data_IF_940825974692
#
_entry.id   IF_940825974692
#
_cell.length_a   1.000
_cell.length_b   1.000
_cell.length_c   1.000
_cell.angle_alpha   90.00
_cell.angle_beta   90.00
_cell.angle_gamma   90.00
#
_symmetry.space_group_name_H-M   'P 1'
#
loop_
_entity.id
_entity.type
_entity.pdbx_description
1 polymer ?
#
# COMPACT_ATOMS: atom_id res chain seq x y z
N UNK A 1 -1.62 -17.42 7.06
CA UNK A 1 -0.47 -16.68 6.80
C UNK A 1 -0.34 -15.81 6.26
N UNK A 2 0.32 -14.56 7.11
CA UNK A 2 0.08 -13.24 6.52
C UNK A 2 0.94 -12.39 5.91
N UNK A 3 1.39 -12.15 4.96
CA UNK A 3 2.19 -11.29 4.00
C UNK A 3 1.96 -9.86 3.86
N UNK A 4 2.67 -9.27 5.22
CA UNK A 4 2.37 -7.80 5.70
C UNK A 4 3.35 -6.87 5.22
N UNK A 5 2.52 -5.49 4.91
CA UNK A 5 3.19 -4.37 4.36
C UNK A 5 3.31 -2.89 4.93
N UNK A 6 4.24 -2.40 5.04
CA UNK A 6 4.18 -1.00 4.80
C UNK A 6 3.71 -0.30 3.92
N UNK A 7 2.79 0.95 3.95
CA UNK A 7 2.79 1.69 2.73
C UNK A 7 2.67 3.15 3.18
N UNK A 8 3.83 3.55 2.60
CA UNK A 8 4.09 5.02 3.21
C UNK A 8 3.91 6.15 2.19
N UNK A 9 4.27 7.24 2.65
CA UNK A 9 4.37 8.41 1.34
C UNK A 9 5.12 9.27 2.18
N UNK A 10 6.25 9.73 1.61
CA UNK A 10 7.54 10.70 1.97
C UNK A 10 6.97 11.66 2.17
N UNK A 11 7.89 12.45 3.69
CA UNK A 11 7.49 13.89 4.08
C UNK A 11 8.44 14.88 3.62
N UNK A 12 8.06 15.97 3.87
CA UNK A 12 9.12 17.44 3.73
C UNK A 12 10.69 17.04 4.49
N UNK A 13 9.95 16.54 5.83
CA UNK A 13 10.21 17.01 6.72
C UNK A 13 11.29 15.23 7.43
N UNK A 14 11.57 14.99 6.42
CA UNK A 14 12.34 13.26 6.33
C UNK A 14 12.13 12.47 6.85
N UNK A 15 10.31 12.33 7.39
CA UNK A 15 9.76 11.11 7.86
C UNK A 15 8.97 10.82 6.81
N UNK A 16 8.17 9.42 6.67
CA UNK A 16 6.85 8.82 6.47
C UNK A 16 6.08 8.48 6.65
N UNK A 17 4.79 9.29 6.40
CA UNK A 17 3.23 8.95 6.63
C UNK A 17 2.53 7.57 6.63
N UNK A 18 2.64 6.41 7.46
CA UNK A 18 2.83 4.98 7.49
C UNK A 18 1.56 4.62 7.84
N UNK A 19 0.60 3.78 6.55
CA UNK A 19 -0.09 2.70 7.04
C UNK A 19 0.30 1.04 7.19
N UNK A 20 -0.21 0.45 7.78
CA UNK A 20 -0.21 -0.96 7.45
C UNK A 20 -1.25 -1.84 6.84
N UNK A 21 -0.71 -3.01 6.53
CA UNK A 21 -1.41 -3.29 5.52
C UNK A 21 -1.50 -4.96 5.77
N UNK A 22 -2.33 -6.10 6.16
CA UNK A 22 -2.05 -7.32 6.68
C UNK A 22 -1.97 -7.79 5.48
N UNK A 23 -2.99 -8.29 4.47
CA UNK A 23 -2.79 -9.27 3.75
C UNK A 23 -1.83 -8.98 2.05
N UNK A 24 -1.27 -10.10 1.55
CA UNK A 24 -1.12 -9.46 0.01
C UNK A 24 -0.04 -8.50 -0.31
N UNK A 25 0.94 -8.57 0.58
CA UNK A 25 2.41 -7.71 0.51
C UNK A 25 3.33 -7.78 -1.08
N UNK A 26 3.01 -8.63 -1.09
CA UNK A 26 3.69 -9.40 -2.39
C UNK A 26 3.78 -7.94 -3.51
N UNK A 27 4.81 -8.32 -4.21
CA UNK A 27 4.86 -6.82 -5.69
C UNK A 27 3.85 -7.26 -6.39
N UNK A 28 3.62 -8.53 -6.59
CA UNK A 28 2.83 -9.17 -7.68
C UNK A 28 1.38 -8.87 -6.89
N UNK A 29 0.96 -8.65 -6.22
CA UNK A 29 -0.44 -7.94 -5.56
C UNK A 29 -0.35 -6.27 -5.53
N UNK A 30 0.13 -6.36 -4.21
CA UNK A 30 0.25 -4.85 -3.35
C UNK A 30 1.24 -3.95 -4.36
N UNK A 31 1.76 -4.33 -4.98
CA UNK A 31 3.04 -3.62 -5.33
C UNK A 31 2.57 -3.41 -6.82
N UNK A 32 2.15 -3.93 -7.56
CA UNK A 32 1.01 -4.11 -8.69
C UNK A 32 0.21 -2.85 -8.25
N UNK A 33 -0.58 -3.22 -7.63
CA UNK A 33 -1.58 -2.53 -7.26
C UNK A 33 -1.59 -0.41 -7.32
N UNK A 34 -0.67 -0.92 -6.06
CA UNK A 34 0.33 0.65 -6.67
C UNK A 34 0.74 1.52 -7.16
N UNK A 35 1.65 0.50 -7.75
CA UNK A 35 2.18 1.40 -9.36
C UNK A 35 1.29 1.13 -9.84
N UNK A 36 0.49 0.83 -10.42
CA UNK A 36 -0.59 0.73 -11.44
C UNK A 36 -1.81 1.64 -11.10
N UNK A 37 -2.23 1.36 -9.95
CA UNK A 37 -3.35 1.97 -9.44
C UNK A 37 -3.08 3.43 -8.62
N UNK A 38 -3.10 3.29 -7.95
CA UNK A 38 -2.04 4.31 -6.68
C UNK A 38 -1.21 4.82 -6.73
N UNK A 39 -1.12 5.39 -8.27
CA UNK A 39 0.39 5.97 -8.72
C UNK A 39 0.20 7.57 -9.02
N UNK A 40 -1.00 8.47 -8.09
CA UNK A 40 -0.83 9.69 -8.24
C UNK A 40 -0.83 9.72 -7.02
N UNK A 41 -0.36 11.29 -6.89
CA UNK A 41 -0.47 11.90 -5.30
C UNK A 41 -1.56 12.03 -4.96
N UNK A 42 -3.16 12.14 -5.12
CA UNK A 42 -4.08 11.82 -4.95
C UNK A 42 -4.23 10.74 -4.40
N UNK A 43 -4.27 10.06 -5.42
CA UNK A 43 -4.79 8.44 -4.73
C UNK A 43 -4.20 8.06 -3.47
N UNK A 44 -2.87 8.28 -3.57
CA UNK A 44 -1.95 7.75 -2.51
C UNK A 44 -2.50 8.36 -1.04
N UNK A 45 -2.56 9.86 -1.33
CA UNK A 45 -2.95 10.30 0.00
C UNK A 45 -4.20 10.20 0.64
N UNK A 46 -5.69 9.59 -0.99
CA UNK A 46 -6.81 8.89 -0.40
C UNK A 46 -6.71 8.13 0.77
N UNK A 47 -5.68 6.55 0.44
CA UNK A 47 -5.43 5.35 0.84
C UNK A 47 -4.96 5.73 2.05
N UNK A 48 -3.56 6.95 2.00
CA UNK A 48 -2.66 6.84 3.40
C UNK A 48 -3.50 7.36 4.32
N UNK A 49 -5.04 8.37 4.21
CA UNK A 49 -6.00 8.97 4.55
C UNK A 49 -6.80 7.89 4.95
N UNK A 50 -7.14 6.88 4.86
CA UNK A 50 -7.57 5.17 4.99
C UNK A 50 -7.25 4.57 6.29
N UNK A 51 -6.50 4.86 6.75
CA UNK A 51 -5.30 4.51 7.88
C UNK A 51 -5.09 2.57 7.40
N UNK A 52 -4.73 2.01 8.61
CA UNK A 52 -4.67 0.90 8.21
C UNK A 52 -5.71 -0.26 7.96
N UNK A 53 -4.77 -1.32 6.92
CA UNK A 53 -5.54 -2.33 6.21
C UNK A 53 -5.44 -3.45 6.91
N UNK A 54 -6.49 -4.23 6.68
CA UNK A 54 -6.22 -5.64 6.37
C UNK A 54 -6.53 -6.18 4.95
N UNK A 55 -6.38 -5.68 3.89
CA UNK A 55 -5.99 -6.13 2.45
C UNK A 55 -6.12 -4.96 1.59
N UNK A 56 -5.46 -4.68 0.43
CA UNK A 56 -5.49 -3.68 -0.32
C UNK A 56 -6.23 -4.19 -1.46
N UNK A 57 -7.22 -3.00 -1.88
CA UNK A 57 -8.12 -3.27 -2.95
C UNK A 57 -7.46 -2.34 -4.49
N UNK A 58 -8.07 -2.37 -5.09
CA UNK A 58 -8.31 -1.53 -6.33
C UNK A 58 -9.20 -0.10 -6.21
N UNK A 59 -9.91 -0.49 -5.65
CA UNK A 59 -11.48 0.87 -5.32
C UNK A 59 -10.90 1.40 -3.63
N UNK A 60 -10.65 2.44 -3.21
CA UNK A 60 -10.50 2.68 -1.74
C UNK A 60 -12.41 3.20 -1.24
N UNK A 61 -13.50 3.73 -2.47
CA UNK A 61 -14.67 3.51 -2.05
C UNK A 61 -15.65 2.07 -2.31
N UNK A 62 -16.35 1.64 -1.54
CA UNK A 62 -17.32 0.79 -1.63
C UNK A 62 -18.46 1.23 -2.87
N UNK A 63 -19.41 0.69 -3.14
CA UNK A 63 -20.28 0.96 -4.11
C UNK A 63 -21.38 1.34 -2.65
N UNK A 64 -22.28 2.35 -3.09
CA UNK A 64 -23.44 2.15 -1.91
C UNK A 64 -24.74 1.81 -2.38
N UNK A 65 -24.39 0.71 -3.27
CA UNK A 65 -25.45 -0.29 -4.16
C UNK A 65 -25.30 -1.73 -3.20
N UNK A 66 -24.00 -2.03 -2.81
CA UNK A 66 -23.99 -3.39 -2.29
C UNK A 66 -23.71 -3.05 -0.45
N UNK A 67 -23.70 -3.97 0.28
CA UNK A 67 -22.89 -3.92 1.49
C UNK A 67 -21.78 -3.96 1.53
N UNK A 68 -20.88 -3.64 2.41
CA UNK A 68 -19.37 -3.62 2.47
C UNK A 68 -18.91 -3.39 4.60
N UNK A 69 -18.64 -4.87 4.44
CA UNK A 69 -18.36 -4.46 5.91
C UNK A 69 -16.65 -5.78 5.77
N UNK A 70 -15.78 -5.73 6.95
CA UNK A 70 -15.25 -6.26 7.32
C UNK A 70 -15.37 -7.67 7.32
N UNK A 71 -16.29 -8.56 7.45
CA UNK A 71 -16.78 -9.59 7.65
C UNK A 71 -17.30 -10.10 6.33
N UNK A 72 -17.88 -9.02 5.64
CA UNK A 72 -18.16 -9.55 4.04
C UNK A 72 -17.85 -8.01 3.47
N UNK A 73 -16.85 -8.41 2.89
CA UNK A 73 -16.18 -7.02 2.11
C UNK A 73 -16.77 -7.35 0.81
N UNK A 74 -17.07 -5.96 0.04
CA UNK A 74 -17.30 -5.48 -1.63
C UNK A 74 -15.70 -6.34 -2.43
N UNK A 75 -16.17 -7.10 -3.50
CA UNK A 75 -14.45 -7.52 -4.22
C UNK A 75 -13.45 -5.82 -4.78
N UNK A 76 -13.09 -6.24 -4.45
CA UNK A 76 -11.71 -5.22 -4.61
C UNK A 76 -11.73 -4.20 -3.90
N UNK A 77 -12.71 -3.78 -3.03
CA UNK A 77 -12.36 -2.74 -2.16
C UNK A 77 -11.35 -2.70 -1.34
N UNK A 78 -10.41 -1.74 -0.91
CA UNK A 78 -9.59 -1.66 0.72
C UNK A 78 -11.13 -2.25 1.46
N UNK A 79 -10.12 -3.00 2.67
CA UNK A 79 -10.70 -3.62 3.82
C UNK A 79 -9.77 -2.58 4.83
N UNK A 80 -10.28 -1.53 5.73
CA UNK A 80 -9.81 -0.99 6.42
C UNK A 80 -10.45 -0.95 7.96
N UNK A 81 -9.35 -1.42 8.74
CA UNK A 81 -9.67 -1.60 10.04
C UNK A 81 -10.48 -0.45 10.79
N UNK A 82 -10.32 0.73 10.67
CA UNK A 82 -10.80 2.02 11.39
C UNK A 82 -12.23 2.22 10.33
N UNK A 83 -12.53 1.87 9.22
CA UNK A 83 -13.55 2.30 8.55
C UNK A 83 -14.44 1.06 8.86
N UNK A 84 -14.03 -0.37 8.47
CA UNK A 84 -15.38 -1.17 8.32
C UNK A 84 -15.06 -2.22 9.44
N UNK A 85 -13.90 -2.07 10.33
CA UNK A 85 -13.78 -3.04 11.96
C UNK A 85 -14.26 -2.36 13.16
N UNK A 86 -14.54 -1.00 12.56
CA UNK A 86 -14.68 0.44 13.46
C UNK A 86 -13.69 0.18 14.72
N UNK A 87 -12.29 0.24 14.59
CA UNK A 87 -10.86 0.02 15.32
C UNK A 87 -10.58 1.35 15.62
N UNK A 88 -10.29 1.92 16.82
CA UNK A 88 -9.74 3.41 16.72
C UNK A 88 -8.11 2.85 16.69
N UNK A 89 -7.53 3.89 16.49
CA UNK A 89 -6.14 4.33 16.46
C UNK A 89 -5.51 3.81 15.36
N UNK A 90 -6.76 3.72 13.95
CA UNK A 90 -5.54 3.52 13.06
C UNK A 90 -5.17 3.79 11.50
N UNK A 91 -5.49 5.61 12.06
CA UNK A 91 -4.97 6.74 11.09
C UNK A 91 -3.20 6.40 10.94
N UNK A 92 -2.31 6.44 10.03
CA UNK A 92 -1.44 6.95 9.43
C UNK A 92 -0.57 7.33 10.86
N UNK A 93 0.95 6.88 10.98
CA UNK A 93 1.85 7.25 12.05
C UNK A 93 3.06 7.98 11.07
N UNK A 94 3.33 8.87 11.38
CA UNK A 94 4.86 9.52 11.19
C UNK A 94 5.81 8.67 11.51
N UNK A 95 6.32 8.01 10.92
CA UNK A 95 7.62 7.27 10.78
C UNK A 95 9.22 7.81 10.70
N UNK A 96 10.15 7.18 11.06
CA UNK A 96 11.65 7.28 10.28
C UNK A 96 11.63 6.03 9.74
N UNK A 97 12.29 5.85 8.98
CA UNK A 97 12.93 4.78 8.14
C UNK A 97 13.47 3.83 9.24
N UNK A 98 14.40 4.19 10.31
CA UNK A 98 14.35 3.35 11.18
C UNK A 98 13.54 2.69 12.48
N UNK A 99 12.48 3.70 12.74
CA UNK A 99 11.38 3.22 12.95
C UNK A 99 10.54 2.08 12.42
N UNK A 100 9.86 2.24 11.33
CA UNK A 100 9.57 1.31 10.11
C UNK A 100 10.31 -0.21 10.14
N UNK A 101 11.84 -0.16 10.16
CA UNK A 101 12.36 -1.39 9.78
C UNK A 101 12.35 -1.95 11.38
N UNK A 102 12.76 -1.30 12.38
CA UNK A 102 12.59 -1.91 14.13
C UNK A 102 11.14 -2.91 13.95
N UNK A 103 10.42 -2.94 13.57
CA UNK A 103 9.13 -3.76 12.97
C UNK A 103 9.74 -5.16 12.33
N UNK A 104 10.11 -5.63 12.75
CA UNK A 104 10.68 -7.67 12.24
C UNK A 104 9.26 -8.28 11.73
N UNK A 105 8.21 -7.90 11.91
CA UNK A 105 6.84 -8.70 11.05
C UNK A 105 6.81 -7.85 10.18
N UNK A 106 6.89 -6.78 9.54
CA UNK A 106 6.60 -6.65 8.05
C UNK A 106 7.68 -7.21 7.18
N UNK A 107 6.97 -7.39 6.36
CA UNK A 107 8.08 -8.72 4.68
C UNK A 107 8.06 -7.47 3.63
N UNK A 108 7.21 -6.56 3.41
CA UNK A 108 7.61 -5.62 2.71
C UNK A 108 7.52 -4.40 3.16
N UNK A 109 8.14 -3.11 2.37
CA UNK A 109 8.02 -1.29 2.74
C UNK A 109 8.13 -0.74 1.66
N UNK A 110 6.27 -0.29 1.15
CA UNK A 110 6.32 0.50 -0.28
C UNK A 110 6.27 2.08 0.59
N UNK A 111 6.97 2.86 -0.60
CA UNK A 111 7.18 4.02 -0.51
C UNK A 111 6.65 4.88 -1.44
N UNK A 112 6.32 5.67 -1.64
CA UNK A 112 6.07 6.80 -2.67
C UNK A 112 6.59 7.63 -2.35
N UNK A 113 7.63 7.96 -3.10
CA UNK A 113 8.39 9.18 -2.83
C UNK A 113 8.17 10.82 -3.64
N UNK A 114 8.71 11.86 -3.17
CA UNK A 114 8.20 13.39 -3.49
C UNK A 114 8.67 13.34 -5.15
N UNK A 115 9.60 12.39 -5.70
CA UNK A 115 9.26 12.35 -6.80
C UNK A 115 8.22 11.72 -7.81
N UNK A 116 7.45 11.57 -6.80
CA UNK A 116 6.12 10.74 -7.10
C UNK A 116 6.42 9.33 -8.01
N UNK A 117 6.87 8.23 -7.14
CA UNK A 117 7.29 7.06 -8.06
C UNK A 117 7.09 6.57 -6.74
N UNK A 118 6.83 5.41 -6.78
CA UNK A 118 6.99 4.19 -5.90
C UNK A 118 8.41 2.86 -6.25
N UNK A 119 9.15 3.50 -4.95
CA UNK A 119 9.83 2.15 -4.41
C UNK A 119 9.48 0.92 -3.55
N UNK A 120 10.32 0.12 -3.28
CA UNK A 120 10.01 -0.41 -2.20
C UNK A 120 11.59 -1.88 -1.92
N UNK A 121 11.63 -2.36 -0.60
CA UNK A 121 12.32 -2.98 -0.26
C UNK A 121 11.39 -4.21 0.73
N UNK A 122 12.12 -5.52 0.65
CA UNK A 122 11.21 -6.15 1.32
C UNK A 122 12.64 -6.53 2.30
N UNK A 123 11.92 -7.31 3.15
CA UNK A 123 12.71 -7.68 4.45
C UNK A 123 13.39 -8.86 4.76
N UNK A 124 14.18 -9.16 3.08
CA UNK A 124 15.06 -10.36 3.12
C UNK A 124 16.14 -9.84 3.63
N UNK A 125 16.53 -8.65 4.01
CA UNK A 125 17.61 -7.69 4.63
C UNK A 125 17.72 -7.49 6.04
N UNK A 126 16.98 -8.29 6.76
CA UNK A 126 16.99 -8.04 8.43
C UNK A 126 17.73 -8.49 9.01
N UNK A 127 18.41 -9.45 8.29
CA UNK A 127 19.51 -10.04 8.77
C UNK A 127 20.47 -9.14 9.71
N UNK A 128 20.62 -8.08 9.30
CA UNK A 128 21.46 -6.82 10.21
C UNK A 128 20.84 -6.50 11.16
N UNK A 129 21.79 -6.42 12.06
CA UNK A 129 21.58 -5.58 13.76
C UNK A 129 21.22 -4.48 13.08
N UNK A 130 19.59 -4.25 12.87
CA UNK A 130 18.80 -2.79 12.65
C UNK A 130 20.29 -1.60 13.05
N UNK A 131 19.79 -1.99 14.62
CA UNK A 131 20.36 -0.60 15.51
C UNK A 131 21.57 0.06 14.90
N UNK A 132 22.55 -0.99 14.23
CA UNK A 132 23.58 -0.61 14.03
C UNK A 132 23.93 0.11 12.31
N UNK A 133 22.67 -0.12 11.87
CA UNK A 133 22.40 0.96 10.24
C UNK A 133 22.28 2.15 10.22
N UNK A 134 22.71 2.73 9.43
CA UNK A 134 22.20 4.10 9.15
C UNK A 134 20.78 4.35 8.47
N UNK A 135 20.22 5.36 8.62
CA UNK A 135 19.08 5.43 7.92
C UNK A 135 19.51 5.93 6.26
N UNK A 136 20.48 6.39 5.72
CA UNK A 136 21.22 6.70 4.44
C UNK A 136 21.80 5.09 3.74
N UNK A 137 22.07 4.37 5.09
CA UNK A 137 22.39 2.71 4.36
C UNK A 137 20.86 2.05 4.10
N UNK A 138 19.43 2.27 4.52
CA UNK A 138 18.67 1.98 4.77
C UNK A 138 17.87 2.40 3.25
N UNK A 139 18.43 3.69 2.84
CA UNK A 139 17.55 3.92 1.38
C UNK A 139 18.56 3.15 0.47
N UNK A 140 19.43 2.88 0.22
CA UNK A 140 20.10 1.80 -0.99
C UNK A 140 19.20 0.67 -0.93
N UNK A 141 18.72 0.04 -0.04
CA UNK A 141 17.69 -1.30 0.36
C UNK A 141 16.58 -0.92 -0.79
N UNK A 142 16.17 -0.21 -1.10
CA UNK A 142 15.27 0.12 -1.93
C UNK A 142 14.76 0.23 -3.09
N UNK A 143 14.31 -0.35 -3.82
CA UNK A 143 14.27 -0.35 -5.49
C UNK A 143 13.12 0.38 -5.85
N UNK A 144 13.40 0.27 -7.48
CA UNK A 144 12.22 0.78 -8.49
C UNK A 144 11.14 -0.32 -8.08
N UNK A 145 10.14 0.29 -7.88
CA UNK A 145 9.07 -0.85 -8.23
C UNK A 145 8.47 -1.25 -9.05
N UNK A 146 8.50 0.12 -10.15
CA UNK A 146 8.07 -0.43 -11.46
C UNK A 146 9.11 -1.19 -12.34
N UNK A 147 10.07 -1.72 -12.14
CA UNK A 147 11.09 -2.52 -12.66
C UNK A 147 10.70 -3.90 -12.22
N UNK A 148 10.56 -3.80 -10.70
CA UNK A 148 9.78 -5.25 -10.17
C UNK A 148 8.65 -5.63 -10.61
N UNK A 149 7.75 -5.09 -10.76
CA UNK A 149 6.38 -4.70 -11.30
C UNK A 149 6.50 -5.40 -12.73
N UNK A 150 6.88 -5.00 -13.78
CA UNK A 150 7.76 -5.22 -15.01
C UNK A 150 7.83 -6.92 -14.89
N UNK A 151 8.77 -6.86 -14.21
CA UNK A 151 9.66 -8.44 -13.88
C UNK A 151 8.70 -9.39 -13.88
N UNK A 152 7.70 -9.52 -13.24
CA UNK A 152 7.02 -10.23 -12.12
C UNK A 152 5.43 -10.24 -12.66
N UNK A 153 5.13 -9.21 -13.30
CA UNK A 153 3.45 -9.39 -14.30
C UNK A 153 3.53 -8.82 -15.65
N UNK A 154 2.51 -9.45 -16.32
CA UNK A 154 2.68 -9.41 -17.75
C UNK A 154 1.60 -8.25 -18.05
N UNK A 155 1.78 -7.34 -19.27
CA UNK A 155 0.58 -6.36 -19.45
C UNK A 155 -0.21 -6.60 -19.63
N UNK A 156 -1.33 -7.83 -20.27
CA UNK A 156 -2.16 -8.06 -20.06
C UNK A 156 -3.13 -8.11 -18.79
N UNK A 157 -2.28 -8.61 -17.50
CA UNK A 157 -2.68 -9.02 -16.07
C UNK A 157 -2.73 -6.74 -15.87
N UNK A 158 -1.73 -6.30 -16.23
CA UNK A 158 -1.78 -4.87 -16.12
C UNK A 158 -2.99 -4.01 -16.85
N UNK A 159 -3.21 -4.06 -17.90
CA UNK A 159 -4.22 -3.91 -18.95
C UNK A 159 -6.06 -4.52 -18.29
N UNK A 160 -5.69 -5.60 -17.85
CA UNK A 160 -7.15 -5.95 -17.32
C UNK A 160 -7.70 -5.42 -16.31
N UNK A 161 -6.65 -5.37 -15.53
CA UNK A 161 -6.18 -4.56 -13.88
C UNK A 161 -6.98 -2.67 -13.98
N UNK A 162 -6.36 -2.53 -15.06
CA UNK A 162 -7.07 -0.88 -15.13
C UNK A 162 -8.55 -0.66 -15.79
N UNK A 163 -9.06 -1.93 -16.24
CA UNK A 163 -10.59 -2.02 -17.45
C UNK A 163 -11.02 -2.17 -16.20
N UNK A 164 -10.98 -3.02 -15.36
CA UNK A 164 -11.54 -3.57 -13.87
C UNK A 164 -11.50 -2.58 -12.86
N UNK A 165 -10.70 -1.41 -12.84
CA UNK A 165 -10.88 -0.04 -11.52
C UNK A 165 -12.21 0.84 -12.52
N UNK A 166 -11.85 0.63 -13.88
CA UNK A 166 -12.89 1.80 -14.54
C UNK A 166 -14.25 1.06 -14.45
N UNK A 167 -14.55 -0.04 -14.58
CA UNK A 167 -15.83 -0.80 -14.11
C UNK A 167 -16.31 -0.68 -12.65
N UNK A 168 -15.46 -0.57 -11.79
CA UNK A 168 -15.81 -0.85 -10.05
C UNK A 168 -16.29 0.65 -9.94
N UNK A 169 -15.12 2.08 -10.33
CA UNK A 169 -15.33 3.34 -10.45
C UNK A 169 -16.79 3.82 -11.21
N UNK A 170 -17.08 3.13 -12.23
CA UNK A 170 -18.46 3.59 -13.19
C UNK A 170 -19.25 3.09 -12.25
N UNK A 171 -19.51 1.66 -11.71
CA UNK A 171 -20.45 1.45 -10.45
C UNK A 171 -20.60 2.44 -9.35
N UNK A 172 -19.59 3.51 -9.18
CA UNK A 172 -19.81 4.06 -7.37
C UNK A 172 -20.39 5.59 -8.48
N UNK A 173 -19.94 6.06 -9.89
CA UNK A 173 -20.44 7.60 -9.75
C UNK A 173 -21.84 7.28 -10.50
N UNK A 174 -22.65 6.46 -11.11
CA UNK A 174 -24.13 6.40 -11.44
C UNK A 174 -25.02 6.90 -10.56
N UNK A 175 -24.77 8.05 -9.54
CA UNK A 175 -25.65 8.65 -8.45
C UNK A 175 -25.15 10.18 -8.03
N UNK A 176 -24.88 10.72 -9.43
CA UNK A 176 -25.18 12.15 -9.72
C UNK A 176 -26.05 12.70 -10.59
#
# INVERSE_FOLDING_TARGET
>A
MSTRSYICKELPNGKYKTIYCHFDGYVDHNGLFLNDIYNTEKKVDELINLGNLSSLGLVIKPSKKKEHTFENPQRYVCVAYGRDRNEENQEAKELTLKDMFKNYWIEYFYIFTKDKKWVYSDSWFNDKKIEKVTEEELKYTFKSLSDEVNNQCSDEQRKELKEMVKALESENDEEM
#
